data_IF_543845948312
#
_entry.id   IF_543845948312
#
_cell.length_a   1.000
_cell.length_b   1.000
_cell.length_c   1.000
_cell.angle_alpha   90.00
_cell.angle_beta   90.00
_cell.angle_gamma   90.00
#
_symmetry.space_group_name_H-M   'P 1'
#
loop_
_entity.id
_entity.type
_entity.pdbx_description
1 polymer ?
2 non-polymer ?
3 non-polymer ?
4 water ?
#
# COMPACT_ATOMS: atom_id res chain seq x y z
N UNK A 4 8.29 30.67 -2.73
CA UNK A 4 7.42 29.75 -3.46
C UNK A 4 7.64 28.32 -2.96
N UNK A 5 8.77 28.08 -2.28
CA UNK A 5 9.18 26.75 -1.88
C UNK A 5 8.78 26.49 -0.43
N UNK A 6 8.05 25.41 -0.19
CA UNK A 6 7.45 25.20 1.13
C UNK A 6 8.38 24.52 2.13
N UNK A 7 9.25 23.63 1.68
CA UNK A 7 10.27 23.07 2.55
C UNK A 7 11.44 24.05 2.61
N UNK A 8 11.95 24.33 3.81
CA UNK A 8 13.15 25.16 3.87
C UNK A 8 14.40 24.39 3.45
N UNK A 9 14.37 23.06 3.55
CA UNK A 9 15.47 22.24 3.07
C UNK A 9 14.92 20.87 2.70
N UNK A 10 15.54 20.25 1.69
CA UNK A 10 15.08 18.96 1.15
C UNK A 10 15.64 17.81 1.98
N UNK A 11 15.15 17.73 3.22
CA UNK A 11 15.59 16.71 4.18
C UNK A 11 14.44 16.35 5.10
N UNK A 12 14.64 15.25 5.84
CA UNK A 12 13.65 14.83 6.83
C UNK A 12 13.42 15.91 7.86
N UNK A 13 14.47 16.64 8.24
CA UNK A 13 14.31 17.73 9.20
C UNK A 13 13.49 18.86 8.61
N UNK A 14 13.71 19.16 7.32
CA UNK A 14 12.88 20.13 6.65
C UNK A 14 11.43 19.73 6.64
N UNK A 15 11.17 18.44 6.41
CA UNK A 15 9.79 17.95 6.36
C UNK A 15 9.17 17.99 7.75
N UNK A 16 9.95 17.66 8.79
CA UNK A 16 9.41 17.71 10.15
C UNK A 16 9.05 19.14 10.53
N UNK A 17 9.91 20.11 10.19
CA UNK A 17 9.57 21.50 10.48
C UNK A 17 8.33 21.94 9.71
N UNK A 18 8.23 21.55 8.44
CA UNK A 18 7.01 21.87 7.68
C UNK A 18 5.78 21.27 8.36
N UNK A 19 5.86 19.99 8.72
CA UNK A 19 4.81 19.27 9.45
C UNK A 19 4.41 20.00 10.71
N UNK A 20 5.35 20.67 11.36
CA UNK A 20 5.07 21.37 12.61
C UNK A 20 4.52 22.78 12.39
N UNK A 21 4.58 23.30 11.15
CA UNK A 21 3.97 24.56 10.81
C UNK A 21 2.46 24.40 10.64
N UNK A 22 1.75 25.53 10.58
CA UNK A 22 0.30 25.49 10.45
C UNK A 22 -0.19 25.25 9.03
N UNK A 23 0.66 25.40 8.01
CA UNK A 23 0.23 25.05 6.66
C UNK A 23 0.02 23.54 6.51
N UNK A 24 0.71 22.73 7.31
CA UNK A 24 0.64 21.28 7.15
C UNK A 24 -0.47 20.73 8.04
N UNK A 25 -1.63 20.54 7.44
CA UNK A 25 -2.82 20.08 8.13
C UNK A 25 -3.32 18.73 7.62
N UNK A 26 -3.12 18.43 6.33
CA UNK A 26 -3.66 17.26 5.65
C UNK A 26 -2.52 16.45 5.05
N UNK A 27 -2.32 15.23 5.54
CA UNK A 27 -1.26 14.34 5.08
C UNK A 27 -1.91 13.16 4.36
N UNK A 28 -1.43 12.84 3.16
CA UNK A 28 -1.83 11.61 2.47
C UNK A 28 -0.65 10.66 2.48
N UNK A 29 -0.87 9.43 2.94
CA UNK A 29 0.11 8.36 2.82
C UNK A 29 -0.23 7.46 1.63
N UNK A 30 0.81 7.08 0.87
CA UNK A 30 0.74 6.11 -0.22
C UNK A 30 1.73 5.01 0.14
N UNK A 31 1.23 3.80 0.36
CA UNK A 31 2.08 2.74 0.89
C UNK A 31 1.97 1.48 0.04
N UNK A 32 3.03 0.68 0.09
CA UNK A 32 3.07 -0.60 -0.59
C UNK A 32 3.72 -1.66 0.28
N UNK A 33 4.21 -2.72 -0.36
CA UNK A 33 4.54 -3.93 0.39
C UNK A 33 5.77 -3.74 1.26
N UNK A 34 6.59 -2.72 0.97
CA UNK A 34 7.78 -2.49 1.76
C UNK A 34 7.51 -2.22 3.23
N UNK A 35 6.33 -1.67 3.55
CA UNK A 35 5.99 -1.36 4.94
C UNK A 35 5.51 -2.58 5.71
N UNK A 36 5.42 -3.76 5.06
CA UNK A 36 5.03 -5.00 5.73
C UNK A 36 6.15 -6.03 5.76
N UNK A 37 7.30 -5.75 5.15
CA UNK A 37 8.34 -6.77 5.12
C UNK A 37 8.90 -7.02 6.52
N UNK A 38 9.01 -5.98 7.36
CA UNK A 38 9.48 -6.21 8.72
C UNK A 38 8.42 -6.95 9.55
N UNK A 39 7.19 -7.07 9.06
CA UNK A 39 6.18 -7.89 9.71
C UNK A 39 6.24 -9.35 9.27
N UNK A 40 7.26 -9.72 8.49
CA UNK A 40 7.40 -11.08 8.04
C UNK A 40 6.70 -11.42 6.74
N UNK A 41 6.17 -10.43 6.02
CA UNK A 41 5.49 -10.65 4.76
C UNK A 41 6.42 -10.17 3.64
N UNK A 42 7.05 -11.07 2.89
CA UNK A 42 7.97 -10.63 1.84
C UNK A 42 7.23 -9.79 0.81
N UNK A 43 7.98 -8.92 0.11
CA UNK A 43 7.38 -8.03 -0.89
C UNK A 43 7.34 -8.71 -2.25
N UNK A 44 7.15 -7.94 -3.32
CA UNK A 44 7.00 -8.51 -4.65
C UNK A 44 8.26 -8.39 -5.51
N UNK A 45 8.95 -7.25 -5.46
CA UNK A 45 10.04 -6.98 -6.39
C UNK A 45 11.44 -7.00 -5.77
N UNK A 46 11.59 -7.33 -4.49
CA UNK A 46 12.95 -7.44 -3.98
C UNK A 46 13.64 -8.65 -4.60
N UNK A 47 14.91 -8.54 -4.99
CA UNK A 47 15.61 -9.71 -5.53
C UNK A 47 15.63 -10.88 -4.54
N UNK A 48 15.37 -12.08 -5.08
CA UNK A 48 15.53 -13.37 -4.40
C UNK A 48 14.42 -13.69 -3.39
N UNK A 49 14.06 -12.76 -2.49
CA UNK A 49 12.96 -13.01 -1.57
C UNK A 49 11.59 -12.59 -2.11
N UNK A 50 11.55 -11.65 -3.04
CA UNK A 50 10.28 -11.16 -3.53
C UNK A 50 9.53 -12.17 -4.39
N UNK A 51 8.22 -11.96 -4.50
CA UNK A 51 7.38 -12.93 -5.17
C UNK A 51 7.82 -13.17 -6.62
N UNK A 52 8.13 -12.10 -7.34
CA UNK A 52 8.43 -12.20 -8.78
C UNK A 52 9.64 -13.10 -9.05
N UNK A 53 10.55 -13.23 -8.08
CA UNK A 53 11.65 -14.17 -8.23
C UNK A 53 11.29 -15.58 -7.77
N UNK A 54 10.05 -15.82 -7.36
CA UNK A 54 9.64 -17.13 -6.84
C UNK A 54 8.41 -17.66 -7.56
N UNK A 55 8.29 -17.39 -8.86
CA UNK A 55 7.13 -17.82 -9.63
C UNK A 55 7.41 -19.01 -10.55
N UNK A 56 8.68 -19.39 -10.77
CA UNK A 56 8.96 -20.38 -11.81
C UNK A 56 8.30 -21.71 -11.49
N UNK A 57 8.24 -22.08 -10.19
CA UNK A 57 7.68 -23.36 -9.77
C UNK A 57 6.18 -23.47 -10.02
N UNK A 58 5.49 -22.38 -10.33
CA UNK A 58 4.07 -22.47 -10.61
C UNK A 58 3.78 -22.77 -12.07
N UNK A 59 4.82 -22.86 -12.90
CA UNK A 59 4.70 -23.25 -14.31
C UNK A 59 3.67 -22.40 -15.04
N UNK A 60 3.86 -21.01 -14.95
CA UNK A 60 2.99 -20.04 -15.60
C UNK A 60 3.44 -19.80 -17.04
N UNK A 61 2.51 -19.45 -17.93
CA UNK A 61 2.92 -19.05 -19.28
C UNK A 61 3.78 -17.80 -19.26
N UNK A 62 3.65 -16.96 -18.24
CA UNK A 62 4.53 -15.83 -17.97
C UNK A 62 4.22 -15.39 -16.55
N UNK A 63 5.17 -14.76 -15.84
CA UNK A 63 4.96 -14.50 -14.41
C UNK A 63 3.73 -13.64 -14.10
N UNK A 64 3.38 -12.68 -14.96
CA UNK A 64 2.25 -11.81 -14.66
C UNK A 64 0.91 -12.53 -14.75
N UNK A 65 0.87 -13.73 -15.35
CA UNK A 65 -0.40 -14.46 -15.49
C UNK A 65 -1.06 -14.69 -14.14
N UNK A 66 -0.27 -14.87 -13.08
CA UNK A 66 -0.88 -15.20 -11.80
C UNK A 66 -1.62 -14.01 -11.22
N UNK A 67 -1.34 -12.80 -11.72
CA UNK A 67 -2.04 -11.58 -11.34
C UNK A 67 -3.23 -11.26 -12.23
N UNK A 68 -3.40 -11.96 -13.36
CA UNK A 68 -4.36 -11.57 -14.40
C UNK A 68 -5.74 -12.18 -14.19
N UNK A 69 -6.77 -11.32 -14.20
CA UNK A 69 -8.14 -11.80 -13.93
C UNK A 69 -8.58 -12.85 -14.96
N UNK A 70 -8.26 -12.67 -16.24
CA UNK A 70 -8.76 -13.65 -17.22
C UNK A 70 -8.05 -14.99 -17.04
N UNK A 71 -6.75 -14.97 -16.70
CA UNK A 71 -6.04 -16.20 -16.40
C UNK A 71 -6.60 -16.86 -15.15
N UNK A 72 -6.80 -16.06 -14.07
CA UNK A 72 -7.41 -16.57 -12.84
C UNK A 72 -8.71 -17.28 -13.14
N UNK A 73 -9.59 -16.64 -13.91
CA UNK A 73 -10.89 -17.24 -14.22
C UNK A 73 -10.72 -18.55 -14.98
N UNK A 74 -9.69 -18.67 -15.83
CA UNK A 74 -9.53 -19.92 -16.56
C UNK A 74 -8.79 -20.98 -15.74
N UNK A 75 -7.72 -20.59 -15.05
CA UNK A 75 -6.91 -21.51 -14.24
C UNK A 75 -6.65 -20.86 -12.88
N UNK A 76 -7.56 -21.04 -11.91
CA UNK A 76 -7.37 -20.41 -10.58
C UNK A 76 -6.41 -21.15 -9.66
N UNK A 77 -6.09 -22.40 -9.97
CA UNK A 77 -5.30 -23.21 -9.04
C UNK A 77 -3.91 -22.64 -8.76
N UNK A 78 -3.16 -22.10 -9.72
CA UNK A 78 -1.87 -21.47 -9.34
C UNK A 78 -2.05 -20.35 -8.34
N UNK A 79 -3.03 -19.47 -8.54
CA UNK A 79 -3.23 -18.38 -7.60
C UNK A 79 -3.46 -18.91 -6.19
N UNK A 80 -4.29 -19.95 -6.05
CA UNK A 80 -4.60 -20.42 -4.69
C UNK A 80 -3.44 -21.22 -4.09
N UNK A 81 -2.64 -21.89 -4.90
CA UNK A 81 -1.42 -22.49 -4.35
C UNK A 81 -0.46 -21.39 -3.85
N UNK A 82 -0.26 -20.34 -4.66
CA UNK A 82 0.56 -19.21 -4.22
C UNK A 82 0.01 -18.57 -2.95
N UNK A 83 -1.31 -18.43 -2.87
CA UNK A 83 -1.94 -17.86 -1.68
C UNK A 83 -1.63 -18.69 -0.44
N UNK A 84 -1.62 -20.02 -0.57
CA UNK A 84 -1.19 -20.84 0.56
C UNK A 84 0.28 -20.60 0.90
N UNK A 85 1.13 -20.51 -0.12
CA UNK A 85 2.56 -20.31 0.12
C UNK A 85 2.84 -19.00 0.85
N UNK A 86 2.14 -17.94 0.49
CA UNK A 86 2.40 -16.60 1.00
C UNK A 86 1.49 -16.21 2.16
N UNK A 87 0.61 -17.10 2.60
CA UNK A 87 -0.30 -16.76 3.68
C UNK A 87 0.51 -16.33 4.89
N UNK A 88 0.34 -15.11 5.40
CA UNK A 88 1.14 -14.68 6.56
C UNK A 88 0.92 -15.56 7.77
N UNK A 89 2.02 -15.94 8.43
CA UNK A 89 1.95 -16.76 9.61
C UNK A 89 1.49 -15.98 10.83
N UNK A 90 1.52 -14.66 10.76
CA UNK A 90 1.04 -13.79 11.82
C UNK A 90 0.77 -12.41 11.24
N UNK A 91 -0.10 -11.67 11.91
CA UNK A 91 -0.57 -10.36 11.43
C UNK A 91 -0.26 -9.33 12.51
N UNK A 92 1.01 -8.94 12.60
CA UNK A 92 1.43 -7.93 13.56
C UNK A 92 1.90 -6.71 12.78
N UNK A 93 1.18 -5.59 12.80
CA UNK A 93 1.60 -4.44 11.99
C UNK A 93 2.92 -3.87 12.50
N UNK A 94 3.54 -3.07 11.65
CA UNK A 94 4.88 -2.55 11.90
C UNK A 94 4.84 -1.14 12.47
N UNK A 95 6.03 -0.66 12.86
CA UNK A 95 6.18 0.71 13.33
C UNK A 95 5.62 1.68 12.31
N UNK A 96 5.92 1.46 11.02
CA UNK A 96 5.37 2.30 9.96
C UNK A 96 3.84 2.37 9.99
N UNK A 97 3.17 1.21 10.11
CA UNK A 97 1.71 1.19 10.24
C UNK A 97 1.25 2.04 11.43
N UNK A 98 1.89 1.84 12.59
CA UNK A 98 1.47 2.56 13.80
C UNK A 98 1.79 4.04 13.71
N UNK A 99 2.79 4.42 12.91
CA UNK A 99 3.03 5.84 12.66
C UNK A 99 1.86 6.44 11.91
N UNK A 100 1.34 5.69 10.96
CA UNK A 100 0.17 6.17 10.23
C UNK A 100 -1.03 6.26 11.16
N UNK A 101 -1.11 5.32 12.11
CA UNK A 101 -2.13 5.39 13.16
C UNK A 101 -1.96 6.60 14.06
N UNK A 102 -0.71 6.97 14.37
CA UNK A 102 -0.47 8.19 15.14
C UNK A 102 -0.90 9.42 14.34
N UNK A 103 -0.60 9.45 13.04
CA UNK A 103 -1.07 10.53 12.17
C UNK A 103 -2.59 10.63 12.21
N UNK A 104 -3.27 9.49 12.27
CA UNK A 104 -4.71 9.48 12.46
C UNK A 104 -5.12 10.10 13.80
N UNK A 105 -4.55 9.57 14.89
CA UNK A 105 -4.98 10.01 16.22
C UNK A 105 -4.69 11.49 16.45
N UNK A 106 -3.73 12.06 15.74
CA UNK A 106 -3.39 13.48 15.88
C UNK A 106 -4.12 14.38 14.90
N UNK A 107 -5.02 13.83 14.09
CA UNK A 107 -5.76 14.64 13.15
C UNK A 107 -4.99 15.11 11.93
N UNK A 108 -3.88 14.47 11.59
CA UNK A 108 -3.12 14.86 10.40
C UNK A 108 -3.40 13.97 9.19
N UNK A 109 -3.93 12.78 9.39
CA UNK A 109 -4.12 11.82 8.29
C UNK A 109 -5.40 12.19 7.56
N UNK A 110 -5.26 12.70 6.35
CA UNK A 110 -6.42 12.86 5.48
C UNK A 110 -6.82 11.52 4.86
N UNK A 111 -5.84 10.75 4.38
CA UNK A 111 -6.13 9.44 3.81
C UNK A 111 -4.86 8.62 3.73
N UNK A 112 -5.01 7.32 3.88
CA UNK A 112 -3.96 6.37 3.53
C UNK A 112 -4.43 5.60 2.30
N UNK A 113 -3.74 5.78 1.18
CA UNK A 113 -3.96 4.97 -0.02
C UNK A 113 -2.97 3.81 0.02
N UNK A 114 -3.48 2.60 0.15
CA UNK A 114 -2.60 1.44 0.27
C UNK A 114 -2.81 0.52 -0.93
N UNK A 115 -1.69 -0.04 -1.41
CA UNK A 115 -1.69 -1.15 -2.35
C UNK A 115 -1.69 -2.50 -1.64
N UNK A 116 -1.52 -2.51 -0.33
CA UNK A 116 -1.30 -3.77 0.39
C UNK A 116 -2.59 -4.52 0.54
N UNK A 117 -2.51 -5.85 0.42
CA UNK A 117 -3.68 -6.71 0.53
C UNK A 117 -3.70 -7.46 1.85
N UNK A 118 -2.71 -7.21 2.72
CA UNK A 118 -2.51 -8.02 3.92
C UNK A 118 -3.39 -7.60 5.10
N UNK A 119 -4.13 -6.49 5.00
CA UNK A 119 -5.04 -5.98 6.03
C UNK A 119 -4.31 -5.43 7.26
N UNK A 120 -3.00 -5.20 7.20
CA UNK A 120 -2.30 -4.73 8.41
C UNK A 120 -2.72 -3.31 8.79
N UNK A 121 -3.06 -2.44 7.81
CA UNK A 121 -3.56 -1.11 8.14
C UNK A 121 -4.80 -1.18 9.02
N UNK A 122 -5.72 -2.10 8.74
CA UNK A 122 -6.91 -2.23 9.57
C UNK A 122 -6.54 -2.67 10.99
N UNK A 123 -5.67 -3.68 11.09
CA UNK A 123 -5.29 -4.24 12.39
C UNK A 123 -4.56 -3.18 13.22
N UNK A 124 -3.84 -2.28 12.54
CA UNK A 124 -3.16 -1.21 13.27
C UNK A 124 -4.11 -0.12 13.75
N UNK A 125 -5.37 -0.14 13.32
CA UNK A 125 -6.37 0.78 13.82
C UNK A 125 -6.80 1.88 12.86
N UNK A 126 -6.35 1.84 11.60
CA UNK A 126 -6.90 2.76 10.63
C UNK A 126 -8.32 2.31 10.28
N UNK A 127 -9.30 3.20 10.42
CA UNK A 127 -10.67 2.80 10.12
C UNK A 127 -11.01 3.00 8.63
N UNK A 128 -12.15 2.44 8.23
CA UNK A 128 -12.52 2.42 6.82
C UNK A 128 -12.56 3.84 6.25
N UNK A 129 -13.03 4.80 7.03
CA UNK A 129 -13.01 6.20 6.60
C UNK A 129 -11.59 6.71 6.31
N UNK A 130 -10.56 6.24 7.05
CA UNK A 130 -9.19 6.68 6.86
C UNK A 130 -8.47 6.04 5.68
N UNK A 131 -9.06 5.04 5.05
CA UNK A 131 -8.33 4.14 4.18
C UNK A 131 -8.94 4.07 2.79
N UNK A 132 -8.08 4.01 1.78
CA UNK A 132 -8.48 3.56 0.46
C UNK A 132 -7.61 2.34 0.20
N UNK A 133 -8.21 1.16 0.27
CA UNK A 133 -7.55 -0.08 -0.11
C UNK A 133 -7.63 -0.17 -1.63
N UNK A 134 -6.71 0.57 -2.27
CA UNK A 134 -6.76 0.77 -3.73
C UNK A 134 -6.73 -0.53 -4.49
N UNK A 135 -5.98 -1.54 -4.00
CA UNK A 135 -5.93 -2.83 -4.68
C UNK A 135 -6.67 -3.92 -3.94
N UNK A 136 -7.65 -3.54 -3.10
CA UNK A 136 -8.48 -4.47 -2.37
C UNK A 136 -7.69 -5.12 -1.26
N UNK A 137 -8.32 -6.10 -0.61
CA UNK A 137 -7.69 -6.86 0.47
C UNK A 137 -8.18 -8.31 0.42
N UNK A 138 -7.39 -9.20 1.01
CA UNK A 138 -7.84 -10.56 1.28
C UNK A 138 -8.92 -10.63 2.36
N UNK A 139 -9.31 -9.51 2.97
CA UNK A 139 -10.19 -9.58 4.13
C UNK A 139 -11.53 -10.23 3.78
N UNK A 140 -12.11 -9.90 2.63
CA UNK A 140 -13.36 -10.54 2.22
C UNK A 140 -13.20 -11.10 0.81
N UNK A 141 -14.13 -11.96 0.41
CA UNK A 141 -14.12 -12.61 -0.89
C UNK A 141 -15.54 -12.60 -1.43
N UNK A 142 -15.69 -12.72 -2.76
CA UNK A 142 -17.01 -12.74 -3.36
C UNK A 142 -17.08 -13.77 -4.48
N UNK A 143 -18.20 -14.49 -4.50
CA UNK A 143 -18.49 -15.27 -5.69
C UNK A 143 -18.41 -14.39 -6.95
N UNK A 144 -17.88 -14.93 -8.04
CA UNK A 144 -17.66 -14.11 -9.24
C UNK A 144 -18.87 -13.96 -10.14
N UNK A 145 -19.96 -14.68 -9.88
CA UNK A 145 -21.14 -14.62 -10.73
C UNK A 145 -21.94 -13.35 -10.42
N UNK A 146 -22.15 -12.52 -11.45
CA UNK A 146 -22.87 -11.26 -11.21
C UNK A 146 -24.27 -11.49 -10.68
N UNK A 147 -24.86 -12.64 -10.97
CA UNK A 147 -26.21 -12.94 -10.49
C UNK A 147 -26.24 -13.38 -9.03
N UNK A 148 -25.09 -13.47 -8.37
CA UNK A 148 -25.04 -14.03 -7.03
C UNK A 148 -24.22 -13.15 -6.09
N UNK A 149 -22.91 -13.05 -6.33
CA UNK A 149 -22.02 -12.17 -5.57
C UNK A 149 -22.11 -12.42 -4.05
N UNK A 150 -22.36 -13.66 -3.64
CA UNK A 150 -22.32 -14.02 -2.23
C UNK A 150 -20.94 -13.71 -1.63
N UNK A 151 -20.94 -13.14 -0.42
CA UNK A 151 -19.72 -12.75 0.29
C UNK A 151 -19.25 -13.85 1.23
N UNK A 152 -17.92 -13.97 1.39
CA UNK A 152 -17.34 -14.96 2.27
C UNK A 152 -16.20 -14.34 3.08
N UNK A 153 -16.12 -14.65 4.37
CA UNK A 153 -15.11 -14.01 5.22
C UNK A 153 -13.76 -14.68 5.09
N UNK A 154 -12.72 -13.96 5.54
CA UNK A 154 -11.37 -14.51 5.49
C UNK A 154 -11.26 -15.89 6.14
N UNK A 155 -12.04 -16.20 7.19
CA UNK A 155 -11.87 -17.49 7.84
C UNK A 155 -12.24 -18.63 6.90
N UNK A 156 -13.33 -18.44 6.14
CA UNK A 156 -13.76 -19.42 5.14
C UNK A 156 -12.71 -19.58 4.05
N UNK A 157 -12.20 -18.45 3.54
CA UNK A 157 -11.23 -18.47 2.44
C UNK A 157 -9.95 -19.14 2.92
N UNK A 158 -9.52 -18.79 4.14
CA UNK A 158 -8.33 -19.40 4.74
C UNK A 158 -8.45 -20.91 4.77
N UNK A 159 -9.61 -21.42 5.20
CA UNK A 159 -9.78 -22.86 5.24
C UNK A 159 -9.63 -23.48 3.83
N UNK A 160 -10.26 -22.85 2.82
CA UNK A 160 -10.11 -23.39 1.47
C UNK A 160 -8.65 -23.35 1.01
N UNK A 161 -7.95 -22.26 1.30
CA UNK A 161 -6.56 -22.09 0.88
C UNK A 161 -5.66 -23.16 1.51
N UNK A 162 -5.81 -23.38 2.81
CA UNK A 162 -4.96 -24.37 3.47
C UNK A 162 -5.36 -25.80 3.16
N UNK A 163 -6.64 -26.06 2.92
CA UNK A 163 -7.02 -27.41 2.51
C UNK A 163 -6.77 -27.66 1.02
N UNK A 164 -6.27 -26.66 0.29
CA UNK A 164 -5.97 -26.76 -1.15
C UNK A 164 -7.19 -27.23 -1.95
N UNK A 165 -8.36 -26.74 -1.55
CA UNK A 165 -9.59 -26.94 -2.30
C UNK A 165 -9.90 -25.62 -2.98
N UNK A 166 -10.08 -25.63 -4.28
CA UNK A 166 -10.42 -24.39 -4.98
C UNK A 166 -11.76 -23.86 -4.45
N UNK A 167 -11.81 -22.62 -3.96
CA UNK A 167 -13.04 -22.07 -3.33
C UNK A 167 -14.17 -21.96 -4.34
N UNK A 168 -15.26 -22.68 -4.10
CA UNK A 168 -16.47 -22.55 -4.90
C UNK A 168 -17.59 -21.98 -4.02
N UNK A 169 -18.44 -21.15 -4.63
CA UNK A 169 -19.56 -20.55 -3.92
C UNK A 169 -20.55 -21.61 -3.45
N UNK A 170 -20.99 -21.49 -2.20
CA UNK A 170 -21.91 -22.47 -1.63
C UNK A 170 -23.33 -22.36 -2.20
N UNK A 171 -23.70 -21.21 -2.78
CA UNK A 171 -25.04 -21.09 -3.35
C UNK A 171 -25.12 -21.47 -4.82
N UNK A 172 -24.09 -21.13 -5.61
CA UNK A 172 -24.17 -21.29 -7.05
C UNK A 172 -23.00 -22.05 -7.66
N UNK A 173 -21.95 -22.36 -6.89
CA UNK A 173 -20.82 -23.18 -7.31
C UNK A 173 -19.94 -22.48 -8.34
N UNK A 174 -20.08 -21.17 -8.51
CA UNK A 174 -19.07 -20.41 -9.23
C UNK A 174 -17.84 -20.22 -8.34
N UNK A 175 -16.75 -19.80 -8.97
CA UNK A 175 -15.51 -19.47 -8.28
C UNK A 175 -15.70 -18.31 -7.30
N UNK A 176 -15.03 -18.40 -6.15
CA UNK A 176 -15.01 -17.32 -5.16
C UNK A 176 -13.63 -16.68 -5.21
N UNK A 177 -13.60 -15.38 -5.44
CA UNK A 177 -12.33 -14.66 -5.56
C UNK A 177 -12.13 -13.71 -4.38
N UNK A 178 -10.93 -13.68 -3.79
CA UNK A 178 -10.63 -12.64 -2.80
C UNK A 178 -10.86 -11.24 -3.38
N UNK A 179 -11.27 -10.31 -2.53
CA UNK A 179 -11.60 -8.94 -2.95
C UNK A 179 -10.36 -8.10 -3.22
N UNK A 180 -9.35 -8.68 -3.81
CA UNK A 180 -8.18 -7.94 -4.27
C UNK A 180 -8.40 -7.62 -5.73
N UNK A 181 -7.70 -6.60 -6.23
CA UNK A 181 -7.86 -6.14 -7.60
C UNK A 181 -6.81 -6.84 -8.45
N UNK A 182 -7.26 -7.70 -9.37
CA UNK A 182 -6.34 -8.34 -10.31
C UNK A 182 -5.98 -7.38 -11.44
N UNK A 183 -4.86 -7.64 -12.09
CA UNK A 183 -4.56 -7.01 -13.36
C UNK A 183 -5.75 -7.20 -14.28
N UNK A 184 -6.24 -6.12 -14.85
CA UNK A 184 -7.37 -6.18 -15.75
C UNK A 184 -8.69 -5.79 -15.11
N UNK A 185 -8.75 -5.72 -13.78
CA UNK A 185 -9.98 -5.34 -13.09
C UNK A 185 -10.01 -3.84 -12.82
N UNK A 186 -11.24 -3.32 -12.69
CA UNK A 186 -11.40 -1.94 -12.29
C UNK A 186 -11.09 -1.78 -10.80
N UNK A 187 -10.64 -0.59 -10.43
CA UNK A 187 -10.40 -0.31 -9.03
C UNK A 187 -11.70 0.08 -8.33
N UNK A 188 -11.77 -0.06 -7.00
CA UNK A 188 -12.96 0.41 -6.26
C UNK A 188 -13.31 1.87 -6.58
N UNK A 189 -14.61 2.15 -6.68
CA UNK A 189 -15.06 3.52 -6.98
C UNK A 189 -14.62 4.52 -5.92
N UNK A 190 -14.51 4.04 -4.67
CA UNK A 190 -13.99 4.86 -3.59
C UNK A 190 -12.65 5.48 -3.98
N UNK A 191 -11.82 4.73 -4.71
CA UNK A 191 -10.51 5.24 -5.13
C UNK A 191 -10.64 6.57 -5.88
N UNK A 192 -11.57 6.64 -6.83
CA UNK A 192 -11.71 7.84 -7.66
C UNK A 192 -12.44 8.96 -6.92
N UNK A 193 -13.50 8.62 -6.17
CA UNK A 193 -14.19 9.67 -5.41
C UNK A 193 -13.25 10.32 -4.40
N UNK A 194 -12.55 9.51 -3.60
CA UNK A 194 -11.62 10.07 -2.63
C UNK A 194 -10.48 10.81 -3.31
N UNK A 195 -9.94 10.28 -4.42
CA UNK A 195 -8.81 10.95 -5.05
C UNK A 195 -9.17 12.38 -5.44
N UNK A 196 -10.34 12.55 -6.06
CA UNK A 196 -10.72 13.88 -6.50
C UNK A 196 -10.90 14.82 -5.32
N UNK A 197 -11.43 14.30 -4.19
CA UNK A 197 -11.57 15.24 -3.07
C UNK A 197 -10.26 15.45 -2.28
N UNK A 198 -9.52 14.38 -2.02
CA UNK A 198 -8.33 14.44 -1.17
C UNK A 198 -7.21 15.24 -1.81
N UNK A 199 -6.94 15.04 -3.11
CA UNK A 199 -5.73 15.65 -3.63
C UNK A 199 -5.88 17.14 -3.92
N UNK A 200 -7.09 17.70 -3.74
CA UNK A 200 -7.22 19.15 -3.67
C UNK A 200 -6.70 19.70 -2.34
N UNK A 201 -6.79 18.92 -1.26
CA UNK A 201 -6.55 19.43 0.09
C UNK A 201 -5.17 19.10 0.63
N UNK A 202 -4.49 18.12 0.04
CA UNK A 202 -3.32 17.54 0.66
C UNK A 202 -2.21 18.57 0.78
N UNK A 203 -1.57 18.63 1.96
CA UNK A 203 -0.44 19.51 2.21
C UNK A 203 0.89 18.76 2.23
N UNK A 204 0.87 17.43 2.35
CA UNK A 204 2.08 16.63 2.44
C UNK A 204 1.77 15.23 1.94
N UNK A 205 2.63 14.72 1.07
CA UNK A 205 2.47 13.38 0.53
C UNK A 205 3.59 12.52 1.08
N UNK A 206 3.23 11.47 1.80
CA UNK A 206 4.17 10.51 2.38
C UNK A 206 4.09 9.20 1.60
N UNK A 207 5.18 8.83 0.93
CA UNK A 207 5.25 7.64 0.09
C UNK A 207 6.21 6.67 0.75
N UNK A 208 5.74 5.46 1.07
CA UNK A 208 6.55 4.53 1.85
C UNK A 208 6.46 3.11 1.33
N UNK A 209 7.60 2.46 1.15
CA UNK A 209 7.59 1.04 0.91
C UNK A 209 6.91 0.62 -0.38
N UNK A 210 7.04 1.40 -1.46
CA UNK A 210 6.49 1.01 -2.75
C UNK A 210 7.43 1.36 -3.89
N UNK A 211 7.49 0.46 -4.89
CA UNK A 211 8.24 0.69 -6.13
C UNK A 211 7.46 1.52 -7.17
N UNK A 212 6.19 1.87 -6.92
CA UNK A 212 5.41 2.71 -7.82
C UNK A 212 5.42 2.13 -9.25
N UNK A 213 5.16 0.84 -9.33
CA UNK A 213 5.26 0.14 -10.60
C UNK A 213 3.90 -0.21 -11.19
N UNK A 214 2.81 0.22 -10.54
CA UNK A 214 1.47 -0.22 -10.91
C UNK A 214 0.57 1.00 -11.08
N UNK A 215 -0.05 1.12 -12.22
CA UNK A 215 -0.99 2.17 -12.56
C UNK A 215 -2.42 1.65 -12.37
N UNK A 216 -3.39 2.55 -12.07
CA UNK A 216 -3.27 4.02 -11.93
C UNK A 216 -2.75 4.47 -10.55
N UNK A 217 -2.47 3.55 -9.63
CA UNK A 217 -2.01 3.95 -8.28
C UNK A 217 -0.79 4.87 -8.36
N UNK A 218 0.18 4.51 -9.21
CA UNK A 218 1.38 5.34 -9.32
C UNK A 218 1.12 6.75 -9.82
N UNK A 219 0.01 6.99 -10.54
CA UNK A 219 -0.32 8.34 -10.97
C UNK A 219 -0.69 9.25 -9.81
N UNK A 220 -0.97 8.69 -8.62
CA UNK A 220 -1.41 9.52 -7.50
C UNK A 220 -0.37 10.55 -7.12
N UNK A 221 0.92 10.27 -7.32
CA UNK A 221 1.91 11.22 -6.86
C UNK A 221 1.86 12.49 -7.72
N UNK A 222 1.34 12.37 -8.95
CA UNK A 222 1.20 13.53 -9.82
C UNK A 222 -0.13 14.25 -9.64
N UNK A 223 -1.06 13.69 -8.86
CA UNK A 223 -2.33 14.35 -8.60
C UNK A 223 -2.24 15.44 -7.54
N UNK A 224 -1.13 15.50 -6.80
CA UNK A 224 -1.01 16.48 -5.74
C UNK A 224 -0.69 17.86 -6.32
N UNK A 225 -1.07 18.93 -5.64
CA UNK A 225 -0.69 20.27 -6.11
C UNK A 225 0.83 20.41 -6.23
N UNK A 226 1.27 21.27 -7.15
CA UNK A 226 2.70 21.31 -7.46
C UNK A 226 3.56 21.83 -6.32
N UNK A 227 2.98 22.54 -5.35
CA UNK A 227 3.77 22.99 -4.20
C UNK A 227 3.82 21.97 -3.06
N UNK A 228 2.93 20.98 -3.06
CA UNK A 228 2.84 20.00 -1.99
C UNK A 228 4.15 19.22 -1.89
N UNK A 229 4.83 19.26 -0.74
CA UNK A 229 6.05 18.46 -0.59
C UNK A 229 5.73 16.97 -0.61
N UNK A 230 6.71 16.20 -1.09
CA UNK A 230 6.58 14.75 -1.24
C UNK A 230 7.80 14.09 -0.62
N UNK A 231 7.56 13.27 0.40
CA UNK A 231 8.61 12.56 1.13
C UNK A 231 8.51 11.07 0.84
N UNK A 232 9.56 10.50 0.28
CA UNK A 232 9.68 9.07 0.03
C UNK A 232 10.55 8.44 1.11
N UNK A 233 10.01 7.46 1.82
CA UNK A 233 10.75 6.62 2.76
C UNK A 233 10.75 5.22 2.19
N UNK A 234 11.92 4.75 1.75
CA UNK A 234 11.97 3.54 0.96
C UNK A 234 13.42 3.09 0.92
N UNK A 235 13.63 1.78 0.70
CA UNK A 235 14.99 1.29 0.57
C UNK A 235 15.71 1.85 -0.66
N UNK A 236 14.99 2.34 -1.65
CA UNK A 236 15.65 2.92 -2.81
C UNK A 236 14.70 3.90 -3.49
N UNK A 237 15.29 4.79 -4.29
CA UNK A 237 14.49 5.79 -4.98
C UNK A 237 13.51 5.13 -5.93
N UNK A 238 12.36 5.77 -6.12
CA UNK A 238 11.28 5.22 -6.92
C UNK A 238 10.40 6.38 -7.39
N UNK A 239 9.62 6.11 -8.44
CA UNK A 239 8.72 7.11 -8.98
C UNK A 239 9.41 8.33 -9.53
N UNK A 240 10.64 8.18 -10.00
CA UNK A 240 11.35 9.34 -10.54
C UNK A 240 10.83 9.69 -11.93
N UNK A 241 11.01 10.95 -12.31
CA UNK A 241 10.47 11.43 -13.57
C UNK A 241 11.40 11.17 -14.75
N UNK A 242 12.62 10.70 -14.50
CA UNK A 242 13.63 10.52 -15.54
C UNK A 242 13.14 9.58 -16.64
N UNK A 243 13.08 10.02 -17.89
CA UNK A 243 12.42 9.21 -18.93
C UNK A 243 13.30 8.05 -19.40
N UNK A 244 12.70 6.88 -19.50
CA UNK A 244 13.35 5.75 -20.14
C UNK A 244 12.29 4.81 -20.68
N UNK A 245 12.68 4.00 -21.65
CA UNK A 245 11.71 3.05 -22.24
C UNK A 245 11.28 2.04 -21.19
N UNK A 246 9.98 1.95 -21.00
CA UNK A 246 9.43 1.07 -20.00
C UNK A 246 9.18 1.73 -18.67
N UNK A 247 9.42 3.05 -18.54
CA UNK A 247 9.00 3.76 -17.35
C UNK A 247 7.52 3.55 -17.11
N UNK A 248 7.14 3.53 -15.83
CA UNK A 248 5.75 3.35 -15.45
C UNK A 248 5.02 4.67 -15.51
N UNK A 249 5.72 5.75 -15.19
CA UNK A 249 5.08 7.04 -15.00
C UNK A 249 4.69 7.56 -16.39
N UNK A 250 3.52 8.20 -16.50
CA UNK A 250 3.26 9.00 -17.67
C UNK A 250 4.33 10.06 -17.85
N UNK A 251 4.64 10.40 -19.09
CA UNK A 251 5.75 11.32 -19.32
C UNK A 251 5.43 12.69 -18.71
N UNK A 252 6.42 13.27 -18.01
CA UNK A 252 6.21 14.51 -17.30
C UNK A 252 6.05 14.34 -15.80
N UNK A 253 5.23 13.37 -15.39
CA UNK A 253 5.05 13.11 -13.98
C UNK A 253 6.23 12.39 -13.38
N UNK A 254 6.32 12.46 -12.05
CA UNK A 254 7.36 11.76 -11.33
C UNK A 254 8.11 12.67 -10.38
N UNK A 255 8.93 12.03 -9.55
CA UNK A 255 9.60 12.68 -8.44
C UNK A 255 10.90 13.27 -8.95
N UNK A 256 11.27 14.43 -8.43
CA UNK A 256 12.57 15.06 -8.72
C UNK A 256 13.31 15.26 -7.40
N UNK A 257 14.16 14.29 -7.04
CA UNK A 257 14.99 14.42 -5.84
C UNK A 257 16.30 15.16 -6.09
N UNK A 258 16.89 15.05 -7.30
CA UNK A 258 18.30 15.34 -7.50
C UNK A 258 18.64 16.37 -8.56
N UNK A 259 17.72 16.72 -9.46
CA UNK A 259 18.09 17.71 -10.48
C UNK A 259 18.34 19.07 -9.82
N UNK A 260 18.89 20.01 -10.61
CA UNK A 260 19.09 21.35 -10.02
C UNK A 260 17.78 22.10 -9.86
N UNK A 261 16.69 21.61 -10.46
CA UNK A 261 15.37 22.19 -10.32
C UNK A 261 14.58 21.61 -9.15
N UNK A 262 15.12 20.60 -8.46
CA UNK A 262 14.45 19.98 -7.33
C UNK A 262 14.05 21.02 -6.30
N UNK A 263 12.80 20.95 -5.83
CA UNK A 263 12.30 21.98 -4.93
C UNK A 263 11.37 21.45 -3.86
N UNK A 264 10.86 20.22 -3.95
CA UNK A 264 9.88 19.76 -2.97
C UNK A 264 9.93 18.27 -2.64
N UNK A 265 10.79 17.49 -3.29
CA UNK A 265 10.77 16.04 -3.17
C UNK A 265 11.98 15.59 -2.36
N UNK A 266 11.73 14.78 -1.33
CA UNK A 266 12.76 14.28 -0.43
C UNK A 266 12.75 12.75 -0.46
N UNK A 267 13.94 12.14 -0.57
CA UNK A 267 14.09 10.68 -0.46
C UNK A 267 14.91 10.38 0.79
N UNK A 268 14.27 9.72 1.75
CA UNK A 268 14.97 9.16 2.91
C UNK A 268 15.10 7.68 2.64
N UNK A 269 16.34 7.23 2.39
CA UNK A 269 16.63 5.87 1.89
C UNK A 269 17.07 4.98 3.04
N UNK A 270 16.25 3.99 3.33
CA UNK A 270 16.53 3.03 4.39
C UNK A 270 15.25 2.28 4.67
N UNK A 271 15.20 1.63 5.82
CA UNK A 271 14.05 0.84 6.20
C UNK A 271 12.91 1.73 6.68
N UNK A 272 11.68 1.36 6.29
CA UNK A 272 10.50 2.18 6.62
C UNK A 272 10.37 2.38 8.13
N UNK A 273 10.60 1.34 8.91
CA UNK A 273 10.43 1.46 10.36
C UNK A 273 11.42 2.47 10.93
N UNK A 274 12.68 2.43 10.47
CA UNK A 274 13.67 3.39 10.95
C UNK A 274 13.32 4.81 10.51
N UNK A 275 12.90 4.98 9.25
CA UNK A 275 12.57 6.32 8.79
C UNK A 275 11.41 6.92 9.56
N UNK A 276 10.40 6.09 9.86
CA UNK A 276 9.26 6.55 10.63
C UNK A 276 9.66 6.84 12.07
N UNK A 277 10.56 6.05 12.62
CA UNK A 277 11.04 6.31 13.98
C UNK A 277 11.82 7.62 14.03
N UNK A 278 12.62 7.88 13.00
CA UNK A 278 13.40 9.12 12.95
C UNK A 278 12.49 10.34 12.80
N UNK A 279 11.50 10.24 11.91
CA UNK A 279 10.52 11.32 11.75
C UNK A 279 9.74 11.56 13.04
N UNK A 280 9.27 10.47 13.69
CA UNK A 280 8.55 10.63 14.95
C UNK A 280 9.43 11.32 15.99
N UNK A 281 10.70 10.90 16.07
CA UNK A 281 11.61 11.53 17.04
C UNK A 281 11.76 13.02 16.76
N UNK A 282 11.95 13.39 15.47
CA UNK A 282 12.06 14.81 15.12
C UNK A 282 10.80 15.58 15.49
N UNK A 283 9.65 14.92 15.49
CA UNK A 283 8.38 15.56 15.83
C UNK A 283 8.06 15.53 17.31
N UNK A 284 8.87 14.88 18.14
CA UNK A 284 8.51 14.70 19.53
C UNK A 284 7.49 13.60 19.76
N UNK A 285 7.34 12.67 18.81
CA UNK A 285 6.38 11.57 18.97
C UNK A 285 7.05 10.23 19.25
N UNK A 286 8.36 10.20 19.49
CA UNK A 286 9.05 8.91 19.52
C UNK A 286 8.52 8.02 20.64
N UNK A 287 8.31 8.57 21.84
CA UNK A 287 7.81 7.74 22.92
C UNK A 287 6.37 7.30 22.67
N UNK A 288 5.52 8.23 22.23
CA UNK A 288 4.15 7.85 21.88
C UNK A 288 4.14 6.69 20.92
N UNK A 289 4.96 6.78 19.86
CA UNK A 289 4.97 5.74 18.84
C UNK A 289 5.49 4.42 19.41
N UNK A 290 6.56 4.49 20.21
CA UNK A 290 7.13 3.28 20.82
C UNK A 290 6.14 2.61 21.75
N UNK A 291 5.45 3.39 22.57
CA UNK A 291 4.46 2.85 23.49
C UNK A 291 3.30 2.23 22.71
N UNK A 292 2.86 2.91 21.65
CA UNK A 292 1.77 2.39 20.82
C UNK A 292 2.14 1.03 20.23
N UNK A 293 3.36 0.92 19.66
CA UNK A 293 3.79 -0.35 19.10
C UNK A 293 3.83 -1.43 20.17
N UNK A 294 4.44 -1.12 21.32
CA UNK A 294 4.58 -2.09 22.41
C UNK A 294 3.24 -2.60 22.87
N UNK A 295 2.28 -1.69 23.05
CA UNK A 295 0.98 -2.03 23.61
C UNK A 295 0.16 -2.83 22.61
N UNK A 296 0.16 -2.40 21.36
CA UNK A 296 -0.59 -3.12 20.35
C UNK A 296 0.02 -4.50 20.09
N UNK A 297 1.35 -4.58 20.06
CA UNK A 297 2.02 -5.86 19.85
C UNK A 297 1.77 -6.82 21.01
N UNK A 298 1.85 -6.34 22.26
CA UNK A 298 1.51 -7.18 23.39
C UNK A 298 0.05 -7.64 23.32
N UNK A 299 -0.86 -6.74 22.93
CA UNK A 299 -2.27 -7.10 22.83
C UNK A 299 -2.48 -8.24 21.84
N UNK A 300 -1.78 -8.18 20.70
CA UNK A 300 -1.84 -9.27 19.72
C UNK A 300 -1.20 -10.55 20.27
N UNK A 301 -0.07 -10.41 20.98
CA UNK A 301 0.67 -11.57 21.48
C UNK A 301 -0.11 -12.37 22.52
N UNK A 302 -1.16 -11.76 23.10
CA UNK A 302 -1.91 -12.43 24.15
C UNK A 302 -2.75 -13.58 23.58
N UNK A 303 -3.17 -13.48 22.34
CA UNK A 303 -3.97 -14.56 21.80
C UNK A 303 -3.19 -15.30 20.72
#
# INVERSE_FOLDING_TARGET
GHMERLLDELTLEGVARYMQSERCRRVICLVGAGISTSAGIPDFRSPSTGLYDNLEKYHLPYPEAIFEISYFKKHPEPFFALAKELYPGQFKPTICHYFMRLLKDKGLLLRCYTQNIDTLERIAGLEQEDLVEAHGTFYTSHCVSASCRHEYPLSWMKEKIFSEVTPKCEDCQSLVKPDIVFFGESLPARFFSCMQSDFLKVDLLLVMGTSLQVQPFASLISKAPLSTPRLLINKEKAGQSDPFLGMIMGLGGGMDFDSKKAYRDVAWLGECDQGCLALAELLGWKKELEDLVRREHASIDAQS
#
